data_IF_845003814753
#
_entry.id   IF_845003814753
#
_cell.length_a   1.000
_cell.length_b   1.000
_cell.length_c   1.000
_cell.angle_alpha   90.00
_cell.angle_beta   90.00
_cell.angle_gamma   90.00
#
_symmetry.space_group_name_H-M   'P 1'
#
loop_
_entity.id
_entity.type
_entity.pdbx_description
1 polymer ?
#
# COMPACT_ATOMS: atom_id res chain seq x y z
N UNK A 1 22.56 -5.08 -20.95
CA UNK A 1 21.52 -4.09 -21.14
C UNK A 1 21.84 -3.99 -22.91
N UNK A 2 20.26 -3.24 -23.15
CA UNK A 2 20.37 -3.25 -24.75
C UNK A 2 20.47 -1.11 -25.06
N UNK A 3 21.76 -0.95 -26.02
CA UNK A 3 21.90 0.50 -26.03
C UNK A 3 21.05 0.98 -27.34
N UNK A 4 20.38 1.70 -27.34
CA UNK A 4 19.02 2.32 -27.57
C UNK A 4 20.20 3.04 -29.16
N UNK A 5 19.94 2.63 -30.41
CA UNK A 5 20.53 3.56 -31.62
C UNK A 5 19.93 5.40 -31.49
N UNK A 6 21.04 6.15 -31.26
CA UNK A 6 21.03 7.66 -31.82
C UNK A 6 19.89 7.78 -32.81
N UNK A 7 18.83 8.45 -32.48
CA UNK A 7 17.86 8.99 -33.31
C UNK A 7 16.73 8.37 -33.39
N UNK A 8 16.91 7.32 -32.72
CA UNK A 8 15.22 6.47 -31.88
C UNK A 8 14.41 7.39 -31.69
N UNK A 9 13.32 7.53 -31.74
CA UNK A 9 12.00 8.45 -31.49
C UNK A 9 11.81 7.75 -30.39
N UNK A 10 10.83 8.48 -29.63
CA UNK A 10 10.53 8.22 -28.45
C UNK A 10 9.03 6.90 -28.48
N UNK A 11 8.51 6.95 -29.62
CA UNK A 11 7.22 6.02 -29.84
C UNK A 11 8.38 4.63 -30.30
N UNK A 12 9.27 4.65 -30.70
CA UNK A 12 10.33 3.34 -30.94
C UNK A 12 10.90 2.97 -30.29
N UNK A 13 11.18 3.69 -29.25
CA UNK A 13 12.00 3.39 -27.29
C UNK A 13 10.49 2.89 -26.82
N UNK A 14 9.43 3.42 -26.83
CA UNK A 14 8.17 2.47 -25.96
C UNK A 14 7.95 1.61 -26.81
N UNK A 15 7.86 1.08 -28.36
CA UNK A 15 8.01 -0.26 -28.92
C UNK A 15 8.85 -1.16 -28.13
N UNK A 16 9.95 -0.91 -28.06
CA UNK A 16 11.08 -1.38 -28.00
C UNK A 16 11.33 -2.39 -26.69
N UNK A 17 10.74 -1.10 -25.27
CA UNK A 17 10.43 -1.50 -23.87
C UNK A 17 9.29 -2.27 -24.29
N UNK A 18 8.13 -2.07 -24.73
CA UNK A 18 6.88 -2.62 -24.61
C UNK A 18 7.17 -4.07 -25.20
N UNK A 19 7.87 -4.61 -25.91
CA UNK A 19 8.66 -5.61 -26.36
C UNK A 19 9.51 -6.57 -25.79
N UNK A 20 10.53 -5.91 -24.64
CA UNK A 20 10.97 -6.80 -23.93
C UNK A 20 10.96 -7.07 -22.80
N UNK A 21 11.22 -8.15 -22.19
CA UNK A 21 10.85 -8.40 -20.16
C UNK A 21 13.00 -8.47 -20.20
N UNK A 22 12.72 -8.41 -19.10
CA UNK A 22 14.58 -8.52 -17.95
C UNK A 22 14.38 -10.45 -18.22
N UNK A 23 15.48 -10.72 -18.76
CA UNK A 23 15.82 -11.96 -19.02
C UNK A 23 16.30 -12.29 -17.93
N UNK A 24 16.46 -12.49 -16.39
CA UNK A 24 16.50 -12.69 -15.19
C UNK A 24 15.45 -12.85 -14.30
N UNK A 25 14.85 -11.99 -14.32
CA UNK A 25 13.62 -12.00 -13.63
C UNK A 25 12.45 -11.85 -14.18
N UNK A 26 12.07 -11.61 -15.48
CA UNK A 26 10.82 -11.60 -15.86
C UNK A 26 9.68 -10.25 -16.14
N UNK A 27 10.93 -9.40 -15.25
CA UNK A 27 10.08 -8.31 -14.82
C UNK A 27 9.74 -7.59 -16.40
N UNK A 28 9.10 -6.75 -16.23
CA UNK A 28 9.30 -5.27 -17.13
C UNK A 28 10.65 -4.22 -17.66
N UNK A 29 10.97 -4.37 -18.86
CA UNK A 29 11.94 -3.03 -18.98
C UNK A 29 11.51 -1.80 -19.11
N UNK A 30 12.61 -0.98 -19.17
CA UNK A 30 12.57 0.25 -19.20
C UNK A 30 13.24 1.08 -19.57
N UNK A 31 13.51 2.36 -20.66
CA UNK A 31 14.11 2.81 -21.32
C UNK A 31 14.97 4.01 -19.59
N UNK A 32 16.77 4.27 -20.04
CA UNK A 32 17.01 4.77 -18.83
C UNK A 32 18.31 5.42 -19.79
N UNK A 33 18.36 6.48 -19.00
CA UNK A 33 19.44 7.69 -20.02
C UNK A 33 20.77 7.55 -19.06
N UNK A 34 21.99 6.96 -19.63
CA UNK A 34 23.47 6.92 -19.16
C UNK A 34 23.57 8.55 -19.09
N UNK A 35 24.23 9.13 -17.81
CA UNK A 35 24.33 10.17 -16.90
C UNK A 35 25.31 10.71 -17.64
N UNK A 36 26.41 9.68 -17.58
CA UNK A 36 27.64 9.77 -18.21
C UNK A 36 27.81 10.09 -20.16
N UNK A 37 27.62 8.77 -20.29
CA UNK A 37 27.38 8.95 -22.24
C UNK A 37 26.67 9.58 -22.76
N UNK A 38 25.39 9.67 -21.94
CA UNK A 38 23.97 10.26 -22.55
C UNK A 38 23.68 9.22 -23.39
N UNK A 39 23.75 8.08 -23.82
CA UNK A 39 22.96 7.01 -24.19
C UNK A 39 22.21 6.64 -23.65
N UNK A 40 20.87 6.79 -24.47
CA UNK A 40 20.18 5.83 -24.16
C UNK A 40 19.64 4.20 -23.81
N UNK A 41 19.56 3.64 -23.16
CA UNK A 41 19.47 2.18 -22.97
C UNK A 41 18.18 1.44 -22.21
N UNK A 42 18.01 0.21 -22.30
CA UNK A 42 16.91 -0.41 -22.07
C UNK A 42 17.59 -1.49 -21.31
N UNK A 43 17.04 -1.32 -19.64
CA UNK A 43 17.72 -1.80 -18.29
C UNK A 43 16.05 -2.62 -17.94
N UNK A 44 16.26 -3.39 -16.86
CA UNK A 44 15.78 -3.76 -15.98
C UNK A 44 14.61 -2.65 -15.26
N UNK A 45 13.07 -2.76 -15.11
CA UNK A 45 12.40 -1.74 -14.04
C UNK A 45 12.94 -1.81 -13.05
N UNK A 46 13.72 -2.80 -12.19
CA UNK A 46 14.25 -3.54 -10.91
C UNK A 46 15.54 -2.99 -10.83
N UNK A 47 16.27 -1.89 -10.02
CA UNK A 47 17.20 -1.54 -9.72
C UNK A 47 18.28 -2.60 -9.12
N UNK A 48 18.34 -3.51 -8.65
CA UNK A 48 19.05 -4.82 -8.37
C UNK A 48 19.47 -5.36 -9.95
N UNK A 49 19.06 -5.40 -11.08
CA UNK A 49 19.14 -6.25 -12.10
C UNK A 49 19.98 -5.37 -13.70
N UNK A 50 20.18 -3.77 -13.22
CA UNK A 50 20.70 -2.90 -13.84
C UNK A 50 22.41 -3.52 -15.15
N UNK A 51 23.07 -4.19 -14.74
CA UNK A 51 23.93 -4.69 -15.45
C UNK A 51 23.29 -6.16 -16.11
N UNK A 52 21.84 -6.32 -16.02
CA UNK A 52 21.41 -8.23 -16.56
C UNK A 52 21.85 -7.95 -18.45
N UNK A 53 22.17 -8.77 -18.99
CA UNK A 53 21.39 -8.71 -20.14
C UNK A 53 20.08 -8.61 -20.87
N UNK A 54 19.77 -7.78 -21.23
CA UNK A 54 18.26 -7.40 -21.25
C UNK A 54 17.99 -7.70 -22.60
N UNK A 55 16.51 -7.85 -22.77
CA UNK A 55 16.20 -8.59 -24.34
C UNK A 55 15.99 -9.88 -24.22
N UNK A 56 15.12 -10.88 -23.69
CA UNK A 56 14.21 -11.84 -24.41
C UNK A 56 12.86 -11.03 -25.07
N UNK A 57 12.58 -11.45 -26.44
CA UNK A 57 11.33 -10.90 -27.06
C UNK A 57 10.38 -11.44 -26.05
N UNK A 58 9.46 -10.30 -25.87
CA UNK A 58 7.92 -10.82 -24.78
C UNK A 58 7.15 -11.16 -25.59
N UNK A 59 7.14 -12.74 -25.20
CA UNK A 59 6.19 -13.50 -25.98
C UNK A 59 5.36 -12.87 -25.00
N UNK A 60 3.63 -12.67 -25.72
CA UNK A 60 2.84 -12.31 -25.08
C UNK A 60 2.42 -14.31 -25.09
N UNK A 61 1.94 -14.12 -23.54
CA UNK A 61 0.98 -15.91 -23.66
C UNK A 61 0.06 -15.28 -24.73
N UNK A 62 0.31 -16.83 -25.72
CA UNK A 62 -0.77 -15.93 -26.90
C UNK A 62 -1.93 -17.12 -26.04
N UNK A 63 -3.38 -15.90 -26.72
CA UNK A 63 -4.36 -16.31 -25.79
C UNK A 63 -5.12 -17.41 -24.72
N UNK A 64 -5.02 -17.51 -23.76
CA UNK A 64 -6.03 -18.13 -22.97
C UNK A 64 -6.06 -17.96 -21.68
N UNK A 65 -6.94 -16.97 -21.51
CA UNK A 65 -7.26 -16.87 -20.03
C UNK A 65 -6.96 -15.95 -18.81
N UNK A 66 -6.54 -14.39 -19.54
CA UNK A 66 -6.01 -13.69 -18.38
C UNK A 66 -7.22 -13.22 -17.34
N UNK A 67 -8.21 -13.23 -17.53
CA UNK A 67 -9.26 -12.53 -16.72
C UNK A 67 -9.99 -13.89 -16.04
N UNK A 68 -9.88 -14.80 -16.39
CA UNK A 68 -9.95 -16.10 -15.29
C UNK A 68 -8.51 -16.50 -14.52
N UNK A 69 -6.88 -16.06 -15.25
CA UNK A 69 -6.37 -16.43 -14.20
C UNK A 69 -6.39 -15.38 -13.32
N UNK A 70 -6.54 -13.85 -13.43
CA UNK A 70 -6.71 -12.89 -12.37
C UNK A 70 -7.42 -13.06 -11.67
N UNK A 71 -8.84 -13.78 -11.53
CA UNK A 71 -9.93 -14.33 -10.92
C UNK A 71 -9.47 -15.70 -9.98
N UNK A 72 -8.87 -16.09 -10.81
CA UNK A 72 -7.64 -17.44 -9.52
C UNK A 72 -6.75 -17.21 -8.98
N UNK A 73 -6.65 -16.06 -9.08
CA UNK A 73 -5.21 -15.31 -8.30
C UNK A 73 -5.95 -14.32 -6.49
N UNK A 74 -7.07 -14.16 -7.37
CA UNK A 74 -8.04 -13.28 -6.34
C UNK A 74 -8.48 -14.38 -5.69
N UNK A 75 -9.03 -15.56 -5.66
CA UNK A 75 -9.55 -16.76 -5.42
C UNK A 75 -8.43 -17.38 -4.48
N UNK A 76 -7.50 -17.67 -4.88
CA UNK A 76 -6.13 -18.04 -4.21
C UNK A 76 -5.33 -17.27 -2.92
N UNK A 77 -5.34 -15.65 -3.35
CA UNK A 77 -5.04 -14.77 -2.57
C UNK A 77 -6.21 -14.87 -1.11
N UNK A 78 -7.35 -15.24 -1.41
CA UNK A 78 -8.42 -15.43 -0.14
C UNK A 78 -8.71 -16.18 0.67
N UNK A 79 -8.26 -17.58 -0.38
CA UNK A 79 -8.17 -18.92 0.48
C UNK A 79 -6.69 -18.94 1.07
N UNK A 80 -5.52 -18.40 0.75
CA UNK A 80 -4.14 -17.98 1.60
C UNK A 80 -4.43 -17.02 2.62
N UNK A 81 -5.51 -16.24 3.06
CA UNK A 81 -5.61 -15.09 3.82
C UNK A 81 -6.66 -15.66 4.86
N UNK A 82 -7.44 -16.08 4.41
CA UNK A 82 -9.16 -16.44 5.49
C UNK A 82 -9.25 -18.08 5.13
N UNK A 83 -8.56 -18.71 4.75
CA UNK A 83 -8.67 -20.01 4.66
C UNK A 83 -9.89 -20.31 3.42
N UNK A 84 -10.11 -21.94 2.63
CA UNK A 84 -11.05 -22.56 1.78
C UNK A 84 -12.05 -21.81 2.03
N UNK A 85 -12.75 -22.49 3.27
CA UNK A 85 -13.83 -21.82 4.02
C UNK A 85 -14.83 -21.29 3.49
N UNK A 86 -13.85 -19.56 3.58
CA UNK A 86 -14.31 -18.59 3.51
C UNK A 86 -14.30 -17.98 1.96
N UNK A 87 -13.43 -18.74 1.25
CA UNK A 87 -13.08 -18.66 -0.29
C UNK A 87 -14.61 -18.88 -0.72
N UNK A 88 -14.57 -20.57 -0.36
CA UNK A 88 -15.85 -21.02 -0.97
C UNK A 88 -17.12 -20.31 -0.30
N UNK A 89 -16.98 -19.64 0.65
CA UNK A 89 -18.37 -19.35 0.93
C UNK A 89 -18.56 -18.08 0.25
N UNK A 90 -17.36 -17.12 -0.05
CA UNK A 90 -17.68 -15.57 -0.73
C UNK A 90 -18.20 -16.20 -2.42
N UNK A 91 -17.78 -17.30 -2.79
CA UNK A 91 -17.75 -17.34 -4.21
C UNK A 91 -19.43 -18.15 -4.24
N UNK A 92 -19.81 -18.84 -3.39
CA UNK A 92 -21.07 -19.18 -3.59
C UNK A 92 -22.55 -18.15 -3.43
N UNK A 93 -21.99 -17.34 -2.90
CA UNK A 93 -22.39 -15.98 -2.87
C UNK A 93 -22.80 -15.33 -3.59
N UNK A 94 -21.43 -14.99 -4.95
CA UNK A 94 -21.23 -14.23 -5.77
C UNK A 94 -20.55 -13.19 -6.08
N UNK A 95 -20.12 -12.85 -4.38
CA UNK A 95 -19.88 -11.78 -3.89
C UNK A 95 -18.36 -11.26 -4.95
N UNK A 96 -18.32 -10.37 -5.03
CA UNK A 96 -16.95 -9.61 -5.90
C UNK A 96 -15.60 -9.67 -4.96
N UNK A 97 -15.00 -9.85 -5.45
CA UNK A 97 -13.18 -10.34 -4.68
C UNK A 97 -12.77 -8.69 -5.05
N UNK A 98 -12.71 -7.79 -5.71
CA UNK A 98 -12.45 -6.76 -5.93
C UNK A 98 -13.63 -5.84 -6.57
N UNK A 99 -12.52 -4.52 -5.87
CA UNK A 99 -13.80 -3.41 -6.86
C UNK A 99 -14.37 -2.35 -5.55
N UNK A 100 -15.50 -1.63 -6.19
CA UNK A 100 -16.79 -1.03 -5.01
C UNK A 100 -17.47 -1.77 -4.56
N UNK A 101 -17.33 -2.05 -3.59
CA UNK A 101 -18.50 -2.68 -2.64
C UNK A 101 -19.61 -1.45 -2.44
N UNK A 102 -20.76 -2.64 -2.87
CA UNK A 102 -22.50 -1.86 -1.43
C UNK A 102 -22.07 -2.13 -0.25
N UNK A 103 -22.46 -1.00 0.29
CA UNK A 103 -22.80 -1.79 1.94
C UNK A 103 -23.25 -3.28 2.36
N UNK A 104 -24.42 -3.40 1.61
CA UNK A 104 -24.92 -4.96 1.51
C UNK A 104 -23.45 -5.94 0.89
N UNK A 105 -22.79 -5.74 0.28
CA UNK A 105 -21.90 -6.70 -0.19
C UNK A 105 -20.70 -6.40 1.03
N UNK A 106 -20.00 -5.33 1.56
CA UNK A 106 -19.65 -5.74 2.09
C UNK A 106 -19.78 -5.72 3.84
N UNK A 107 -20.73 -5.65 3.79
CA UNK A 107 -21.78 -6.33 5.36
C UNK A 107 -21.54 -8.14 5.12
N UNK A 108 -21.91 -8.74 3.85
CA UNK A 108 -21.42 -9.99 3.66
C UNK A 108 -20.07 -10.73 3.68
N UNK A 109 -19.29 -9.57 2.89
CA UNK A 109 -18.04 -10.09 2.89
C UNK A 109 -17.65 -9.89 4.51
N UNK A 110 -17.53 -9.02 5.20
CA UNK A 110 -16.91 -9.20 6.44
C UNK A 110 -17.27 -10.38 7.30
N UNK A 111 -18.58 -10.39 7.64
CA UNK A 111 -19.37 -11.45 8.44
C UNK A 111 -18.77 -13.26 7.95
N UNK A 112 -18.19 -12.95 6.14
CA UNK A 112 -17.92 -14.27 6.10
C UNK A 112 -16.78 -14.55 6.38
N UNK A 113 -15.66 -13.61 6.41
CA UNK A 113 -14.20 -13.55 6.65
C UNK A 113 -14.00 -13.25 8.14
N UNK A 114 -14.95 -12.36 9.01
CA UNK A 114 -14.75 -12.23 10.67
C UNK A 114 -15.94 -12.90 11.20
N UNK A 115 -16.21 -13.74 10.76
CA UNK A 115 -17.61 -14.69 11.50
C UNK A 115 -17.91 -14.42 12.79
N UNK A 116 -16.78 -13.86 14.31
CA UNK A 116 -16.67 -14.15 15.62
C UNK A 116 -17.26 -12.27 15.46
N UNK A 117 -16.98 -11.62 15.03
CA UNK A 117 -16.96 -10.50 15.37
C UNK A 117 -18.28 -9.86 15.45
N UNK A 118 -18.85 -8.87 16.74
CA UNK A 118 -20.01 -8.12 16.81
C UNK A 118 -20.79 -7.48 15.71
N UNK A 119 -21.83 -7.77 15.33
CA UNK A 119 -22.54 -7.28 14.54
C UNK A 119 -22.37 -5.78 14.03
N UNK A 120 -22.51 -5.27 14.98
CA UNK A 120 -22.05 -3.86 15.08
C UNK A 120 -20.38 -3.07 14.63
N UNK A 121 -19.64 -4.23 14.76
CA UNK A 121 -18.60 -3.79 14.17
C UNK A 121 -18.27 -3.66 12.67
N UNK A 122 -19.28 -4.85 12.73
CA UNK A 122 -19.02 -5.42 10.88
C UNK A 122 -19.98 -4.52 9.90
N UNK A 123 -21.01 -3.89 11.00
CA UNK A 123 -21.79 -3.13 9.75
C UNK A 123 -20.58 -1.18 10.05
N UNK A 124 -20.53 -1.00 10.88
CA UNK A 124 -19.21 0.34 11.38
C UNK A 124 -18.15 0.20 10.16
N UNK A 125 -16.99 -1.20 10.12
CA UNK A 125 -16.87 -1.37 8.82
C UNK A 125 -17.08 -1.53 7.64
N UNK A 126 -18.12 -2.11 7.42
CA UNK A 126 -19.20 -1.81 5.91
C UNK A 126 -19.36 -0.63 5.32
N UNK A 127 -19.68 0.19 6.14
CA UNK A 127 -20.04 1.87 6.39
C UNK A 127 -19.11 2.42 5.90
N UNK A 128 -17.42 2.00 6.07
CA UNK A 128 -16.36 2.88 5.83
C UNK A 128 -15.49 2.10 4.80
N UNK A 129 -16.40 0.57 4.22
CA UNK A 129 -15.92 0.27 3.15
C UNK A 129 -16.73 0.94 1.73
N UNK A 130 -18.24 0.82 2.01
CA UNK A 130 -18.78 1.83 1.35
C UNK A 130 -18.49 2.95 0.74
N UNK A 131 -18.14 4.47 1.92
CA UNK A 131 -18.38 5.83 1.92
C UNK A 131 -17.18 5.98 1.47
N UNK A 132 -15.84 5.09 1.57
CA UNK A 132 -14.57 5.39 1.07
C UNK A 132 -13.54 4.10 -0.08
N UNK A 133 -14.59 3.56 -0.30
CA UNK A 133 -14.38 2.54 -1.61
C UNK A 133 -13.56 1.58 -1.32
N UNK A 134 -13.43 1.26 -0.57
CA UNK A 134 -12.23 0.16 0.09
C UNK A 134 -13.24 -1.53 0.03
N UNK A 135 -11.95 -2.24 0.72
CA UNK A 135 -12.91 -3.50 -0.12
C UNK A 135 -11.60 -4.39 1.17
N UNK A 136 -12.23 -5.25 1.80
CA UNK A 136 -11.64 -6.19 3.52
C UNK A 136 -10.77 -6.72 2.57
N UNK A 137 -10.98 -7.53 1.83
CA UNK A 137 -10.12 -8.93 0.80
C UNK A 137 -8.82 -8.43 0.22
N UNK A 138 -8.43 -6.99 -0.10
CA UNK A 138 -7.50 -5.95 -0.65
C UNK A 138 -6.90 -5.78 0.58
N UNK A 139 -6.97 -6.13 1.68
CA UNK A 139 -5.82 -5.44 3.34
C UNK A 139 -6.19 -3.92 3.02
N UNK A 140 -7.61 -3.46 3.03
CA UNK A 140 -7.70 -2.29 3.40
C UNK A 140 -8.09 -1.60 4.45
N UNK A 141 -8.91 -2.81 5.25
CA UNK A 141 -9.38 -2.86 6.52
C UNK A 141 -9.38 -3.80 7.00
N UNK A 142 -9.06 -4.22 8.63
CA UNK A 142 -9.24 -4.92 9.32
C UNK A 142 -9.74 -5.18 10.37
N UNK A 143 -10.35 -5.74 11.19
CA UNK A 143 -11.38 -6.09 12.38
C UNK A 143 -10.38 -6.58 13.38
N UNK A 144 -10.08 -6.12 13.98
CA UNK A 144 -9.05 -7.14 14.81
C UNK A 144 -9.39 -7.53 16.84
N UNK A 145 -10.08 -8.42 17.05
CA UNK A 145 -9.92 -8.33 18.23
C UNK A 145 -9.05 -8.49 19.45
N UNK A 146 -8.65 -7.86 20.28
CA UNK A 146 -8.11 -7.47 21.60
C UNK A 146 -9.12 -8.30 23.30
N UNK A 147 -8.39 -9.14 23.39
CA UNK A 147 -9.94 -9.39 24.38
C UNK A 147 -10.80 -10.07 24.22
N UNK A 148 -11.57 -8.86 25.23
CA UNK A 148 -13.18 -8.90 24.97
C UNK A 148 -13.54 -7.84 23.74
N UNK A 149 -12.57 -7.06 23.23
CA UNK A 149 -12.89 -6.05 22.41
C UNK A 149 -12.99 -6.08 21.28
N UNK A 150 -13.68 -5.55 20.09
CA UNK A 150 -13.04 -5.17 18.24
C UNK A 150 -12.92 -4.23 17.89
N UNK A 151 -11.85 -3.72 17.22
CA UNK A 151 -11.58 -2.40 16.89
C UNK A 151 -11.09 -2.66 15.26
N UNK A 152 -11.89 -1.69 14.86
CA UNK A 152 -11.31 -1.60 13.29
C UNK A 152 -10.22 -0.85 13.07
N UNK A 153 -9.50 -1.07 12.20
CA UNK A 153 -8.23 -0.07 11.83
C UNK A 153 -7.99 -0.72 9.97
N UNK A 154 -7.26 0.42 9.67
CA UNK A 154 -7.13 0.50 8.32
C UNK A 154 -5.58 0.17 8.26
N UNK A 155 -5.14 -0.32 6.81
CA UNK A 155 -4.08 -0.92 6.05
C UNK A 155 -3.50 0.85 6.16
N UNK A 156 -2.09 1.14 6.06
CA UNK A 156 -1.45 2.47 5.78
C UNK A 156 -1.70 2.20 3.99
N UNK A 157 -1.74 1.52 3.46
CA UNK A 157 -2.02 1.41 2.14
C UNK A 157 -2.83 2.02 1.49
N UNK A 158 -4.47 1.57 2.05
CA UNK A 158 -5.65 1.93 1.93
C UNK A 158 -5.81 3.64 2.16
N UNK A 159 -4.88 3.93 3.21
CA UNK A 159 -4.86 5.72 3.36
C UNK A 159 -4.16 6.08 1.97
N UNK A 160 -3.39 5.44 2.06
CA UNK A 160 -2.91 6.04 0.87
C UNK A 160 -3.45 6.19 -0.53
N UNK A 161 -4.18 4.88 -0.32
CA UNK A 161 -4.98 4.84 -1.58
C UNK A 161 -6.26 6.01 -1.64
N UNK A 162 -6.62 6.15 -0.41
CA UNK A 162 -7.67 7.43 -0.39
C UNK A 162 -7.03 8.44 -1.07
N UNK A 163 -5.97 8.71 -0.17
CA UNK A 163 -5.23 10.30 -0.62
C UNK A 163 -5.27 10.18 -2.13
N UNK A 164 -4.27 9.40 -2.83
CA UNK A 164 -4.40 9.07 -4.54
C UNK A 164 -5.53 9.23 -5.25
N UNK A 165 -6.71 9.20 -4.78
CA UNK A 165 -7.72 9.88 -5.30
C UNK A 165 -8.27 11.12 -5.23
N UNK A 166 -7.52 11.59 -4.39
CA UNK A 166 -8.23 13.36 -4.35
C UNK A 166 -6.75 13.91 -5.02
N UNK A 167 -5.67 13.41 -5.29
CA UNK A 167 -4.49 14.32 -6.60
C UNK A 167 -3.18 13.62 -5.89
N UNK A 168 -1.91 13.75 -7.42
CA UNK A 168 -0.83 13.29 -6.16
C UNK A 168 -0.45 13.70 -5.32
N UNK A 169 0.27 13.38 -4.77
CA UNK A 169 1.22 13.74 -3.29
C UNK A 169 2.72 13.19 -3.50
N UNK A 170 3.53 13.79 -2.49
CA UNK A 170 4.81 13.11 -3.09
C UNK A 170 5.47 13.30 -1.26
N UNK A 171 6.55 12.56 -0.67
CA UNK A 171 6.73 12.63 0.54
C UNK A 171 7.83 13.56 0.21
N UNK A 172 8.40 14.45 1.16
CA UNK A 172 9.50 15.62 1.16
C UNK A 172 10.67 14.91 1.99
N UNK A 173 11.53 15.73 2.19
CA UNK A 173 12.48 15.72 3.29
C UNK A 173 13.05 14.30 3.66
N UNK A 174 13.14 13.18 2.74
CA UNK A 174 13.25 12.00 2.80
C UNK A 174 12.34 11.12 4.26
N UNK A 175 10.70 11.68 4.39
CA UNK A 175 9.79 10.58 5.53
C UNK A 175 9.33 9.89 4.73
N UNK A 176 8.65 9.06 5.52
CA UNK A 176 8.93 9.24 7.46
C UNK A 176 10.32 8.96 7.82
N UNK A 177 10.19 9.42 8.77
CA UNK A 177 12.23 9.43 9.83
C UNK A 177 11.84 9.90 10.82
N UNK A 178 12.92 9.39 11.71
CA UNK A 178 12.68 9.98 13.18
C UNK A 178 13.42 11.41 13.15
N UNK A 179 12.69 11.91 13.85
CA UNK A 179 12.60 13.41 14.27
C UNK A 179 14.00 13.89 14.80
N UNK A 180 14.77 14.69 14.70
CA UNK A 180 16.00 15.15 15.37
C UNK A 180 15.93 15.91 16.46
N UNK A 181 16.31 15.63 17.87
CA UNK A 181 16.31 16.33 19.13
C UNK A 181 15.96 17.98 18.48
N UNK A 182 16.62 18.88 17.72
CA UNK A 182 16.30 20.04 17.67
C UNK A 182 14.80 20.46 16.78
N UNK A 183 14.12 19.58 16.01
CA UNK A 183 12.91 19.41 15.66
C UNK A 183 11.92 19.15 16.78
N UNK A 184 11.86 18.17 17.96
CA UNK A 184 11.48 18.14 18.49
C UNK A 184 11.31 19.05 19.75
N UNK A 185 12.08 19.78 20.35
CA UNK A 185 12.28 20.70 20.71
C UNK A 185 11.55 22.26 20.54
N UNK A 186 11.48 22.01 18.67
CA UNK A 186 11.44 23.21 18.36
C UNK A 186 9.74 22.92 17.57
N UNK A 187 8.92 21.68 17.84
CA UNK A 187 7.91 21.44 17.72
C UNK A 187 7.09 21.25 18.46
N UNK A 188 7.66 20.82 19.85
CA UNK A 188 7.25 19.93 21.25
C UNK A 188 7.68 21.09 22.83
N UNK A 189 8.88 21.80 21.61
CA UNK A 189 8.87 22.51 23.45
C UNK A 189 10.16 21.69 24.24
N UNK A 190 10.21 20.05 23.99
CA UNK A 190 10.90 19.18 24.65
C UNK A 190 11.67 18.06 23.73
N UNK A 191 12.58 17.38 24.13
CA UNK A 191 12.42 16.31 23.49
C UNK A 191 12.14 14.76 24.08
N UNK A 192 11.51 14.32 23.48
CA UNK A 192 10.99 12.92 24.36
C UNK A 192 11.07 11.66 24.52
N UNK A 193 11.72 11.32 25.95
CA UNK A 193 12.81 10.11 26.05
C UNK A 193 11.75 9.19 25.99
N UNK A 194 10.63 8.96 25.97
CA UNK A 194 9.98 7.43 26.47
C UNK A 194 9.43 7.04 24.91
N UNK A 195 9.15 7.88 24.31
CA UNK A 195 8.66 7.80 22.61
C UNK A 195 9.71 7.86 21.64
N UNK A 196 9.55 6.96 20.71
CA UNK A 196 10.29 6.87 19.11
C UNK A 196 8.98 8.05 18.42
N UNK A 197 9.58 9.26 18.29
CA UNK A 197 9.37 10.60 17.95
C UNK A 197 9.35 10.48 16.01
N UNK A 198 8.20 10.28 15.36
CA UNK A 198 8.70 10.52 13.85
C UNK A 198 7.80 11.26 12.90
N UNK A 199 8.47 11.89 11.84
CA UNK A 199 7.96 13.48 11.01
C UNK A 199 7.21 12.69 9.59
N UNK A 200 6.44 13.28 9.49
CA UNK A 200 5.90 12.66 7.73
C UNK A 200 6.03 13.99 7.40
N UNK A 201 6.26 14.80 6.03
CA UNK A 201 6.26 16.12 5.25
C UNK A 201 5.28 15.58 3.74
N UNK A 202 4.45 15.86 3.59
CA UNK A 202 3.55 15.69 2.46
C UNK A 202 3.63 16.90 1.69
N UNK A 203 3.49 16.84 0.01
CA UNK A 203 3.18 18.08 -0.94
C UNK A 203 2.43 17.26 -2.18
N UNK A 204 1.65 17.81 -2.30
CA UNK A 204 0.43 18.06 -3.43
C UNK A 204 1.32 18.19 -4.43
N UNK A 205 0.99 17.80 -5.81
CA UNK A 205 1.45 18.52 -6.78
C UNK A 205 0.78 19.91 -7.46
N UNK A 206 -0.69 20.44 -6.38
CA UNK A 206 -1.10 21.57 -6.85
C UNK A 206 0.03 22.60 -5.34
N UNK A 207 0.55 22.13 -4.65
CA UNK A 207 1.84 22.99 -3.60
C UNK A 207 1.03 23.05 -2.32
N UNK A 208 0.26 22.21 -2.03
CA UNK A 208 -0.27 22.41 -0.07
C UNK A 208 0.94 21.44 0.05
N UNK A 209 0.93 21.59 1.30
CA UNK A 209 2.24 20.75 2.21
C UNK A 209 1.15 20.69 3.73
N UNK A 210 1.84 19.04 4.13
CA UNK A 210 1.09 18.85 5.62
C UNK A 210 2.08 18.64 6.13
N UNK A 211 2.87 18.34 7.81
CA UNK A 211 3.20 17.64 8.23
C UNK A 211 2.77 16.72 9.19
N UNK A 212 2.46 15.30 9.30
CA UNK A 212 2.43 14.95 10.35
C UNK A 212 3.24 13.93 11.35
N UNK A 213 3.04 14.18 12.73
CA UNK A 213 3.56 13.38 14.11
C UNK A 213 3.09 12.29 14.25
N UNK A 214 3.99 11.38 14.49
CA UNK A 214 3.52 10.11 14.87
C UNK A 214 4.57 9.28 16.39
N UNK A 215 4.22 9.51 17.25
CA UNK A 215 4.30 8.33 18.40
C UNK A 215 4.28 7.20 19.24
N UNK A 216 5.34 6.67 19.38
CA UNK A 216 5.27 4.88 19.81
C UNK A 216 5.96 4.71 21.11
N UNK A 217 6.01 3.98 22.37
CA UNK A 217 6.65 4.02 23.30
C UNK A 217 7.60 3.07 22.74
N UNK A 218 9.19 3.72 23.40
CA UNK A 218 10.08 2.47 23.25
C UNK A 218 9.79 1.92 23.55
N UNK A 219 9.63 1.35 24.78
CA UNK A 219 9.42 0.29 25.92
C UNK A 219 8.06 -0.30 26.45
N UNK A 220 7.86 -1.33 26.69
CA UNK A 220 6.37 -1.85 27.29
C UNK A 220 5.75 -1.93 25.66
N UNK A 221 4.24 -2.05 26.63
CA UNK A 221 3.05 -2.65 25.45
C UNK A 221 3.39 -3.27 24.29
N UNK A 222 2.53 -4.19 23.84
CA UNK A 222 2.35 -5.08 22.62
C UNK A 222 2.04 -4.32 21.56
N UNK A 223 1.84 -4.66 20.62
CA UNK A 223 2.11 -4.37 18.54
C UNK A 223 1.85 -5.18 18.38
N UNK A 224 1.16 -5.33 16.79
CA UNK A 224 0.71 -5.79 16.03
C UNK A 224 2.02 -6.74 15.50
N UNK A 225 2.13 -7.55 14.96
CA UNK A 225 3.06 -8.22 14.28
C UNK A 225 4.24 -8.17 14.94
N UNK A 226 4.71 -7.55 15.89
CA UNK A 226 5.61 -7.80 16.74
C UNK A 226 6.83 -9.15 16.31
N UNK A 227 6.23 -10.54 16.58
CA UNK A 227 6.87 -11.40 15.94
C UNK A 227 6.85 -11.88 14.85
N UNK A 228 6.45 -11.33 14.01
CA UNK A 228 6.70 -10.91 12.50
C UNK A 228 7.75 -10.37 11.96
N UNK A 229 8.31 -9.41 13.02
CA UNK A 229 9.61 -8.32 12.56
C UNK A 229 8.65 -7.15 12.42
N UNK A 230 7.74 -6.99 13.14
CA UNK A 230 6.85 -5.42 12.59
C UNK A 230 7.99 -4.56 13.80
N UNK A 231 8.49 -2.96 14.17
CA UNK A 231 8.94 -2.43 14.64
C UNK A 231 8.35 -1.46 15.73
N UNK A 232 8.29 -0.70 16.88
CA UNK A 232 8.29 0.48 17.17
C UNK A 232 8.62 1.64 16.29
N UNK A 233 9.77 1.70 15.72
CA UNK A 233 9.73 2.65 14.54
C UNK A 233 8.77 2.53 13.58
N UNK A 234 8.41 1.69 12.49
CA UNK A 234 7.44 2.06 11.60
C UNK A 234 6.08 2.00 12.24
N UNK A 235 5.69 1.64 13.41
CA UNK A 235 4.17 2.45 13.96
C UNK A 235 4.67 3.76 14.49
N UNK A 236 5.56 4.45 14.60
CA UNK A 236 5.67 5.76 14.79
C UNK A 236 5.34 6.14 13.17
N UNK A 237 6.07 5.69 12.50
CA UNK A 237 5.97 6.05 10.90
C UNK A 237 4.69 5.75 10.60
N UNK A 238 3.82 4.98 10.58
CA UNK A 238 2.61 4.94 10.08
C UNK A 238 1.97 5.57 10.49
N UNK A 239 1.69 6.27 12.33
CA UNK A 239 1.06 7.31 12.44
C UNK A 239 1.56 8.39 12.09
N UNK A 240 2.35 8.48 12.21
CA UNK A 240 3.22 10.27 11.47
C UNK A 240 2.40 10.56 10.18
N UNK A 241 2.56 9.29 9.25
CA UNK A 241 1.93 9.43 7.80
C UNK A 241 0.15 9.41 8.06
N UNK A 242 -0.14 8.83 8.94
CA UNK A 242 -1.64 9.09 8.88
C UNK A 242 -1.94 10.40 8.95
N UNK A 243 -1.21 10.85 10.09
CA UNK A 243 -1.68 12.32 10.51
C UNK A 243 -1.44 13.53 9.86
N UNK A 244 -0.30 13.23 9.02
CA UNK A 244 -0.07 13.71 7.98
C UNK A 244 -1.07 14.17 6.57
N UNK A 245 -1.40 12.61 6.43
CA UNK A 245 -2.57 12.78 5.00
C UNK A 245 -3.69 13.71 5.98
N UNK A 246 -4.15 12.76 6.89
CA UNK A 246 -5.14 13.66 7.78
C UNK A 246 -5.37 15.39 7.65
N UNK A 247 -4.12 16.13 7.96
CA UNK A 247 -4.08 17.30 8.20
C UNK A 247 -4.05 17.57 6.57
N UNK A 248 -3.83 16.82 5.93
CA UNK A 248 -3.85 17.51 4.47
C UNK A 248 -5.16 17.56 3.58
N UNK A 249 -5.77 16.23 4.00
CA UNK A 249 -7.38 16.12 3.42
C UNK A 249 -8.15 15.78 5.00
N UNK A 250 -8.36 16.31 5.29
CA UNK A 250 -9.52 15.09 6.49
C UNK A 250 -10.51 14.67 5.69
N UNK A 251 -11.10 15.26 4.98
CA UNK A 251 -12.26 14.99 4.73
C UNK A 251 -12.07 13.27 3.73
N UNK A 252 -11.15 12.74 3.37
CA UNK A 252 -9.96 12.07 2.40
C UNK A 252 -10.57 10.84 3.46
N UNK A 253 -10.48 10.93 4.73
CA UNK A 253 -10.17 9.79 5.50
C UNK A 253 -11.14 9.72 6.65
N UNK A 254 -11.34 8.19 7.25
CA UNK A 254 -12.38 8.14 7.89
C UNK A 254 -11.54 8.20 9.53
N UNK A 255 -12.23 9.36 10.27
CA UNK A 255 -11.91 10.02 11.51
C UNK A 255 -12.01 8.76 12.92
N UNK A 256 -11.06 9.01 13.69
CA UNK A 256 -11.14 8.29 15.07
C UNK A 256 -10.74 6.43 14.26
N UNK A 257 -10.28 6.13 13.34
CA UNK A 257 -10.04 4.76 12.56
C UNK A 257 -8.35 5.00 12.73
N UNK A 258 -7.86 3.59 13.77
CA UNK A 258 -6.16 3.53 13.37
C UNK A 258 -5.64 3.21 12.54
N UNK A 259 -4.16 2.91 12.56
CA UNK A 259 -4.05 2.70 11.25
C UNK A 259 -2.72 1.17 11.96
N UNK A 260 -2.71 0.81 10.92
CA UNK A 260 -1.52 -0.54 11.08
C UNK A 260 -0.80 -0.58 9.82
N UNK A 261 0.13 -1.71 9.86
CA UNK A 261 1.16 -1.74 8.52
C UNK A 261 0.46 -3.47 8.23
N UNK A 262 0.14 -3.43 7.06
CA UNK A 262 -0.26 -4.52 6.53
C UNK A 262 -0.17 -5.67 6.19
N UNK A 263 1.05 -5.54 5.86
CA UNK A 263 2.50 -6.66 6.09
C UNK A 263 2.38 -7.43 7.33
N UNK A 264 2.05 -6.96 8.69
CA UNK A 264 2.07 -7.37 10.09
C UNK A 264 0.62 -8.00 10.56
N UNK A 265 -0.01 -8.16 9.77
CA UNK A 265 -1.31 -8.17 10.19
C UNK A 265 -2.04 -9.14 9.48
#
# INVERSE_FOLDING_TARGET
MYVIPEGTTSKEVDAIVGRHVCGECGRKTAAFLNPVTKERYVACSDVAHDAAAIVKEFIPPKGEDTLNQEKQRRIDNVTEQHGQDASTALMAKGLPLSGMLTEEQATKVLTTIWRDAPEIEVWKAAKVCHDFGLHPLLKHLYLIEYGDTWTMVLGIGATRLMMARRGAFGYTDNTPRIMTKGEQEAIFGSVDKDNVVAITKLRTATGLEAQGYGKYPKTGGHFMGAGMGNTRQNMAFIRSERNAFSRLNPDALPQGVDVVDERYV
#
